data_IF_406545887214
#
_entry.id   IF_406545887214
#
_cell.length_a   1.000
_cell.length_b   1.000
_cell.length_c   1.000
_cell.angle_alpha   90.00
_cell.angle_beta   90.00
_cell.angle_gamma   90.00
#
_symmetry.space_group_name_H-M   'P 1'
#
loop_
_entity.id
_entity.type
_entity.pdbx_description
1 polymer ?
#
# COMPACT_ATOMS: atom_id res chain seq x y z
N UNK A 1 -19.76 -15.44 -53.95
CA UNK A 1 -18.48 -15.84 -54.09
C UNK A 1 -18.24 -17.21 -54.51
N UNK A 2 -17.77 -17.54 -55.14
CA UNK A 2 -17.34 -19.05 -55.63
C UNK A 2 -17.01 -20.16 -55.14
N UNK A 3 -17.62 -21.64 -54.54
CA UNK A 3 -16.89 -22.03 -54.22
C UNK A 3 -15.14 -22.87 -53.92
N UNK A 4 -14.97 -22.64 -54.95
CA UNK A 4 -13.68 -22.70 -55.75
C UNK A 4 -12.51 -21.79 -55.37
N UNK A 5 -13.00 -20.21 -55.37
CA UNK A 5 -12.33 -19.94 -54.95
C UNK A 5 -11.89 -19.79 -53.16
N UNK A 6 -13.08 -19.92 -52.29
CA UNK A 6 -12.96 -20.06 -50.59
C UNK A 6 -12.13 -21.50 -50.69
N UNK A 7 -11.74 -22.22 -51.37
CA UNK A 7 -11.03 -23.30 -50.99
C UNK A 7 -9.93 -23.36 -51.62
N UNK A 8 -9.59 -22.41 -52.26
CA UNK A 8 -8.12 -22.23 -52.55
C UNK A 8 -7.85 -21.07 -51.92
N UNK A 9 -8.71 -19.68 -51.37
CA UNK A 9 -8.24 -19.07 -50.33
C UNK A 9 -7.70 -20.56 -49.25
N UNK A 10 -8.82 -21.32 -48.11
CA UNK A 10 -8.35 -22.21 -47.25
C UNK A 10 -6.97 -22.92 -47.69
N UNK A 11 -6.82 -23.61 -48.56
CA UNK A 11 -5.52 -24.19 -48.79
C UNK A 11 -4.37 -23.15 -48.45
N UNK A 12 -4.08 -21.97 -49.28
CA UNK A 12 -3.19 -20.89 -48.88
C UNK A 12 -3.23 -20.67 -47.14
N UNK A 13 -4.10 -20.30 -46.58
CA UNK A 13 -3.91 -20.39 -44.97
C UNK A 13 -3.64 -21.49 -44.66
N UNK A 14 -4.22 -22.63 -44.96
CA UNK A 14 -3.49 -23.49 -44.49
C UNK A 14 -1.90 -23.92 -44.47
N UNK A 15 -1.69 -23.71 -45.58
CA UNK A 15 -0.19 -23.74 -46.43
C UNK A 15 0.47 -22.61 -45.20
N UNK A 16 0.45 -21.41 -44.89
CA UNK A 16 0.36 -20.62 -43.79
C UNK A 16 1.11 -20.79 -42.49
N UNK A 17 -0.55 -21.55 -42.25
CA UNK A 17 -0.37 -21.92 -40.73
C UNK A 17 0.54 -23.49 -40.50
N UNK A 18 1.12 -24.20 -41.88
CA UNK A 18 1.54 -25.08 -41.65
C UNK A 18 3.04 -24.44 -41.37
N UNK A 19 3.25 -23.72 -41.87
CA UNK A 19 4.98 -22.22 -41.96
C UNK A 19 5.01 -22.15 -40.97
N UNK A 20 3.88 -21.48 -40.15
CA UNK A 20 4.76 -20.98 -38.65
C UNK A 20 4.38 -22.16 -37.89
N UNK A 21 3.67 -23.27 -37.68
CA UNK A 21 3.75 -23.75 -37.08
C UNK A 21 5.21 -24.74 -36.91
N UNK A 22 5.91 -24.95 -37.97
CA UNK A 22 7.07 -25.70 -37.95
C UNK A 22 8.11 -24.88 -37.88
N UNK A 23 7.90 -23.22 -38.05
CA UNK A 23 9.12 -22.52 -37.04
C UNK A 23 8.95 -22.07 -35.92
N UNK A 24 7.31 -22.31 -35.12
CA UNK A 24 7.50 -22.46 -33.77
C UNK A 24 8.01 -23.76 -32.92
N UNK A 25 7.82 -24.49 -33.98
CA UNK A 25 8.02 -25.67 -33.34
C UNK A 25 9.83 -25.89 -33.38
N UNK A 26 10.85 -25.34 -34.43
CA UNK A 26 12.22 -25.80 -34.55
C UNK A 26 12.85 -24.73 -33.41
N UNK A 27 11.92 -23.15 -33.29
CA UNK A 27 12.57 -22.46 -31.67
C UNK A 27 11.81 -22.91 -30.68
N UNK A 28 10.51 -23.70 -30.46
CA UNK A 28 10.84 -24.55 -28.81
C UNK A 28 11.30 -25.53 -29.06
N UNK A 29 12.14 -26.23 -29.93
CA UNK A 29 13.43 -27.17 -29.82
C UNK A 29 14.62 -26.80 -29.53
N UNK A 30 15.07 -25.58 -30.20
CA UNK A 30 15.80 -24.17 -29.69
C UNK A 30 16.01 -24.31 -28.56
N UNK A 31 14.70 -23.48 -28.17
CA UNK A 31 14.80 -23.39 -26.32
C UNK A 31 14.85 -24.38 -25.61
N UNK A 32 14.61 -25.63 -25.86
CA UNK A 32 14.69 -26.94 -25.19
C UNK A 32 16.21 -27.34 -24.55
N UNK A 33 17.16 -26.42 -26.14
CA UNK A 33 18.42 -27.04 -25.44
C UNK A 33 19.24 -26.21 -24.01
N UNK A 34 18.46 -24.65 -24.21
CA UNK A 34 18.71 -23.87 -23.37
C UNK A 34 18.17 -23.90 -22.02
N UNK A 35 17.62 -24.95 -21.50
CA UNK A 35 16.41 -25.02 -20.39
C UNK A 35 16.67 -24.75 -19.35
N UNK A 36 18.43 -25.14 -19.21
CA UNK A 36 19.24 -25.06 -17.75
C UNK A 36 19.39 -23.48 -17.03
N UNK A 37 19.53 -22.55 -18.90
CA UNK A 37 20.08 -21.01 -18.60
C UNK A 37 18.57 -20.45 -17.79
N UNK A 38 17.32 -20.88 -18.02
CA UNK A 38 16.66 -19.64 -17.81
C UNK A 38 16.14 -19.92 -16.30
N UNK A 39 16.75 -20.64 -15.20
CA UNK A 39 16.69 -20.64 -14.14
C UNK A 39 17.95 -19.90 -13.38
N UNK A 40 18.71 -19.97 -14.24
CA UNK A 40 20.09 -18.92 -13.48
C UNK A 40 19.36 -17.47 -14.34
N UNK A 41 18.85 -17.47 -15.11
CA UNK A 41 18.49 -16.15 -16.09
C UNK A 41 17.45 -15.26 -14.48
N UNK A 42 16.19 -16.32 -14.56
CA UNK A 42 15.42 -15.98 -13.47
C UNK A 42 16.07 -15.68 -12.11
N UNK A 43 16.96 -16.68 -11.17
CA UNK A 43 17.25 -16.22 -10.23
C UNK A 43 18.45 -15.17 -10.21
N UNK A 44 18.92 -14.85 -11.31
CA UNK A 44 19.61 -13.81 -11.15
C UNK A 44 18.81 -11.97 -11.27
N UNK A 45 17.94 -12.23 -12.21
CA UNK A 45 16.87 -11.17 -12.23
C UNK A 45 16.34 -11.11 -11.05
N UNK A 46 15.77 -12.11 -10.37
CA UNK A 46 15.36 -11.95 -9.05
C UNK A 46 16.01 -11.19 -7.99
N UNK A 47 17.15 -11.88 -8.02
CA UNK A 47 18.72 -10.67 -7.27
C UNK A 47 18.34 -9.41 -7.08
N UNK A 48 18.37 -9.42 -8.99
CA UNK A 48 18.42 -8.23 -8.99
C UNK A 48 17.19 -7.24 -8.43
N UNK A 49 16.34 -7.72 -9.20
CA UNK A 49 14.93 -6.93 -8.40
C UNK A 49 14.93 -6.87 -6.94
N UNK A 50 15.23 -7.48 -6.26
CA UNK A 50 15.37 -7.12 -4.99
C UNK A 50 15.78 -6.09 -4.62
N UNK A 51 17.36 -6.10 -4.95
CA UNK A 51 18.62 -5.22 -5.12
C UNK A 51 17.96 -3.59 -5.22
N UNK A 52 16.98 -3.65 -6.17
CA UNK A 52 16.83 -2.77 -6.73
C UNK A 52 15.44 -2.13 -6.44
N UNK A 53 14.85 -2.68 -5.80
CA UNK A 53 12.92 -2.45 -5.23
C UNK A 53 12.65 -1.20 -4.79
N UNK A 54 13.58 -0.93 -3.52
CA UNK A 54 13.73 0.06 -3.22
C UNK A 54 14.40 1.57 -3.05
N UNK A 55 15.10 1.42 -4.45
CA UNK A 55 16.63 2.58 -5.15
C UNK A 55 15.78 3.43 -6.31
N UNK A 56 15.23 2.26 -7.14
CA UNK A 56 15.18 2.86 -8.77
C UNK A 56 14.11 1.37 -9.20
N UNK A 57 12.70 2.63 -9.20
CA UNK A 57 11.66 1.63 -9.67
C UNK A 57 11.57 1.02 -11.16
N UNK A 58 12.31 1.90 -11.90
CA UNK A 58 12.54 1.69 -13.03
C UNK A 58 13.19 0.49 -13.79
N UNK A 59 14.79 0.51 -12.97
CA UNK A 59 15.10 -0.70 -12.61
C UNK A 59 14.41 -1.92 -12.26
N UNK A 60 14.11 -1.86 -11.17
CA UNK A 60 13.21 -2.84 -10.56
C UNK A 60 12.18 -3.51 -11.65
N UNK A 61 10.89 -2.66 -12.08
CA UNK A 61 10.51 -3.01 -13.85
C UNK A 61 11.34 -3.75 -14.49
N UNK A 62 12.44 -3.39 -14.91
CA UNK A 62 12.77 -4.11 -16.00
C UNK A 62 13.67 -5.46 -15.58
N UNK A 63 14.34 -5.57 -14.25
CA UNK A 63 14.39 -6.88 -14.43
C UNK A 63 13.23 -7.99 -13.93
N UNK A 64 12.11 -7.33 -13.45
CA UNK A 64 10.82 -7.90 -13.26
C UNK A 64 10.57 -8.67 -14.48
N UNK A 65 10.27 -7.89 -15.63
CA UNK A 65 10.15 -8.30 -16.82
C UNK A 65 11.15 -9.61 -17.18
N UNK A 66 12.29 -9.07 -17.31
CA UNK A 66 13.47 -10.24 -17.41
C UNK A 66 13.10 -11.68 -16.77
N UNK A 67 12.55 -11.37 -15.96
CA UNK A 67 12.21 -12.36 -14.57
C UNK A 67 11.18 -13.29 -15.13
N UNK A 68 10.06 -12.62 -15.37
CA UNK A 68 8.89 -13.47 -15.85
C UNK A 68 9.32 -13.89 -17.31
N UNK A 69 9.81 -13.28 -18.07
CA UNK A 69 10.48 -13.58 -19.84
C UNK A 69 10.87 -15.07 -19.43
N UNK A 70 12.10 -15.00 -18.59
CA UNK A 70 13.14 -16.45 -18.09
C UNK A 70 11.96 -17.64 -17.82
N UNK A 71 11.16 -16.88 -16.93
CA UNK A 71 9.98 -17.78 -16.27
C UNK A 71 8.77 -18.47 -17.44
N UNK A 72 8.64 -18.07 -18.30
CA UNK A 72 7.97 -18.55 -19.32
C UNK A 72 8.57 -19.14 -20.30
N UNK A 73 10.03 -19.09 -20.64
CA UNK A 73 10.58 -19.62 -21.73
C UNK A 73 10.78 -21.00 -20.85
N UNK A 74 11.24 -21.28 -19.59
CA UNK A 74 11.83 -22.00 -18.82
C UNK A 74 10.10 -23.30 -19.19
N UNK A 75 8.98 -22.80 -18.88
CA UNK A 75 8.01 -23.63 -19.17
C UNK A 75 7.77 -23.70 -20.47
N UNK A 76 8.00 -23.56 -21.78
CA UNK A 76 7.95 -23.48 -22.82
C UNK A 76 9.32 -24.66 -23.04
N UNK A 77 10.48 -24.41 -22.61
CA UNK A 77 10.87 -25.53 -22.69
C UNK A 77 11.04 -26.75 -21.84
N UNK A 78 10.60 -26.46 -20.83
CA UNK A 78 10.34 -27.70 -20.29
C UNK A 78 9.10 -28.74 -21.09
N UNK A 79 8.18 -28.16 -21.35
CA UNK A 79 6.99 -28.68 -22.15
C UNK A 79 7.15 -29.68 -23.38
N UNK A 80 8.58 -28.56 -24.13
CA UNK A 80 9.11 -29.25 -24.97
C UNK A 80 10.01 -30.76 -24.73
N UNK A 81 10.77 -30.73 -23.63
CA UNK A 81 11.52 -31.51 -23.53
C UNK A 81 10.70 -33.12 -23.17
N UNK A 82 9.14 -32.75 -22.52
CA UNK A 82 8.59 -33.88 -22.59
C UNK A 82 7.92 -34.47 -23.98
N UNK A 83 7.39 -33.32 -25.02
CA UNK A 83 7.14 -34.06 -25.79
C UNK A 83 8.24 -34.88 -27.04
N UNK A 84 9.76 -34.31 -26.73
CA UNK A 84 10.16 -35.08 -27.35
C UNK A 84 10.92 -36.01 -26.30
N UNK A 85 10.08 -36.64 -25.17
CA UNK A 85 10.24 -37.67 -24.12
C UNK A 85 11.62 -37.76 -23.61
N UNK A 86 12.37 -36.97 -23.42
CA UNK A 86 13.34 -36.59 -22.83
C UNK A 86 13.61 -36.75 -20.69
N UNK A 87 12.67 -37.73 -20.42
CA UNK A 87 11.77 -38.01 -19.15
C UNK A 87 12.88 -37.26 -18.08
N UNK A 88 14.31 -37.37 -17.65
CA UNK A 88 15.31 -37.29 -16.96
C UNK A 88 15.47 -35.63 -16.95
N UNK A 89 16.12 -35.17 -18.33
CA UNK A 89 15.68 -33.40 -18.35
C UNK A 89 14.16 -33.09 -18.19
N UNK A 90 12.98 -33.85 -18.66
CA UNK A 90 11.45 -32.67 -18.36
C UNK A 90 12.04 -32.75 -16.81
N UNK A 91 12.07 -33.79 -16.12
CA UNK A 91 12.12 -34.11 -14.36
C UNK A 91 12.58 -33.03 -13.46
N UNK A 92 13.98 -32.95 -14.21
CA UNK A 92 15.13 -31.87 -13.32
C UNK A 92 14.03 -30.50 -13.73
N UNK A 93 14.34 -30.31 -15.00
CA UNK A 93 13.63 -28.71 -15.49
C UNK A 93 12.35 -28.24 -14.58
N UNK A 94 11.20 -29.34 -14.51
CA UNK A 94 9.69 -29.36 -13.46
C UNK A 94 10.37 -29.25 -11.65
N UNK A 95 11.45 -29.74 -11.55
CA UNK A 95 11.68 -29.96 -10.50
C UNK A 95 12.09 -28.12 -9.89
N UNK A 96 13.49 -27.83 -10.79
CA UNK A 96 13.53 -26.47 -11.18
C UNK A 96 12.65 -25.39 -10.83
N UNK A 97 12.07 -25.67 -11.98
CA UNK A 97 10.50 -24.88 -12.04
C UNK A 97 10.24 -24.57 -10.54
N UNK A 98 9.65 -25.72 -10.19
CA UNK A 98 8.70 -25.70 -8.70
C UNK A 98 9.57 -24.72 -7.49
N UNK A 99 11.26 -24.87 -7.93
CA UNK A 99 11.79 -24.50 -6.89
C UNK A 99 12.15 -22.95 -7.21
N UNK A 100 12.06 -22.59 -8.47
CA UNK A 100 11.78 -21.03 -8.57
C UNK A 100 10.41 -20.23 -8.38
N UNK A 101 9.51 -21.45 -8.18
CA UNK A 101 8.13 -20.62 -7.31
C UNK A 101 8.74 -19.93 -6.48
N UNK A 102 8.78 -20.15 -5.57
CA UNK A 102 8.67 -19.53 -4.13
C UNK A 102 9.57 -18.68 -3.96
N UNK A 103 10.60 -18.00 -4.56
CA UNK A 103 11.14 -16.93 -4.66
C UNK A 103 10.55 -15.99 -5.00
N UNK A 104 9.54 -16.17 -6.34
CA UNK A 104 8.70 -15.67 -7.37
C UNK A 104 7.70 -15.05 -6.01
N UNK A 105 7.06 -16.08 -5.27
CA UNK A 105 6.07 -15.82 -4.17
C UNK A 105 6.07 -15.28 -3.29
N UNK A 106 7.58 -14.79 -2.49
CA UNK A 106 8.03 -14.30 -1.52
C UNK A 106 8.31 -13.21 -1.99
N UNK A 107 8.93 -12.37 -3.42
CA UNK A 107 8.76 -11.53 -4.19
C UNK A 107 7.43 -10.68 -4.33
N UNK A 108 6.55 -11.41 -4.32
CA UNK A 108 5.28 -11.15 -4.94
C UNK A 108 3.99 -10.17 -3.72
N UNK A 109 4.68 -11.04 -2.71
CA UNK A 109 4.43 -10.41 -0.94
C UNK A 109 5.13 -9.19 -0.79
N UNK A 110 6.53 -9.47 -0.73
CA UNK A 110 7.36 -8.06 -1.17
C UNK A 110 6.72 -6.88 -1.27
N UNK A 111 6.68 -7.49 -3.23
CA UNK A 111 5.81 -5.99 -3.70
C UNK A 111 4.93 -5.41 -3.25
N UNK A 112 3.90 -6.44 -2.66
CA UNK A 112 2.20 -5.92 -2.06
C UNK A 112 2.80 -5.17 -0.61
N UNK A 113 3.93 -5.69 0.09
CA UNK A 113 4.06 -4.85 1.12
C UNK A 113 4.89 -4.05 1.25
N UNK A 114 5.46 -3.68 0.03
CA UNK A 114 5.83 -2.39 -0.71
C UNK A 114 5.25 -1.06 0.08
N UNK A 115 5.85 -0.05 0.63
CA UNK A 115 5.00 1.08 0.72
C UNK A 115 4.47 1.53 -0.02
N UNK A 116 3.02 1.87 0.08
CA UNK A 116 2.46 2.32 -1.05
C UNK A 116 2.56 3.86 -1.65
N UNK A 117 3.79 3.98 -1.12
CA UNK A 117 4.12 5.55 -1.37
C UNK A 117 4.31 6.69 -0.72
N UNK A 118 2.24 6.58 0.25
CA UNK A 118 1.29 7.47 0.29
C UNK A 118 2.76 8.84 1.24
N UNK A 119 3.74 8.07 2.55
CA UNK A 119 4.24 8.86 3.38
C UNK A 119 5.37 9.51 2.39
N UNK A 120 6.28 8.40 1.28
CA UNK A 120 6.91 8.96 0.23
C UNK A 120 6.74 10.11 -0.59
N UNK A 121 5.21 10.16 -0.80
CA UNK A 121 4.35 11.47 -1.77
C UNK A 121 4.06 12.44 -1.23
N UNK A 122 3.89 12.09 0.43
CA UNK A 122 3.25 13.19 1.76
C UNK A 122 4.41 13.38 2.52
N UNK A 123 5.93 13.67 2.08
CA UNK A 123 6.79 13.85 3.12
C UNK A 123 7.01 15.05 4.42
N UNK A 124 7.36 14.69 5.74
CA UNK A 124 7.07 15.96 6.57
C UNK A 124 7.77 17.18 5.95
N UNK A 125 6.90 18.51 6.21
CA UNK A 125 7.74 19.17 5.92
C UNK A 125 8.83 19.91 6.44
N UNK A 126 9.77 20.45 5.86
CA UNK A 126 11.05 21.05 6.61
C UNK A 126 10.69 21.99 7.56
N UNK A 127 11.53 21.53 8.96
CA UNK A 127 11.21 22.68 9.37
C UNK A 127 9.78 22.81 10.70
N UNK A 128 8.67 21.54 10.38
CA UNK A 128 7.49 21.27 10.83
C UNK A 128 7.87 20.72 12.02
N UNK A 129 8.00 21.23 13.01
CA UNK A 129 7.47 20.94 15.07
C UNK A 129 5.96 19.86 14.69
N UNK A 130 6.34 18.77 15.04
CA UNK A 130 5.52 17.32 14.82
C UNK A 130 5.41 17.05 16.50
N UNK A 131 4.13 17.08 17.04
CA UNK A 131 4.15 15.68 18.10
C UNK A 131 3.83 14.38 17.92
N UNK A 132 4.36 13.59 18.52
CA UNK A 132 4.47 12.05 18.63
C UNK A 132 3.37 12.05 19.14
N UNK A 133 2.19 10.93 19.00
CA UNK A 133 0.93 10.42 19.85
C UNK A 133 1.69 9.31 20.81
N UNK A 134 1.33 9.68 21.96
CA UNK A 134 1.37 9.00 23.11
C UNK A 134 1.15 7.00 23.09
N UNK A 135 2.01 6.66 23.31
CA UNK A 135 2.18 5.09 23.20
C UNK A 135 1.17 4.54 23.64
N UNK A 136 0.33 3.17 23.44
CA UNK A 136 -1.06 3.06 23.68
C UNK A 136 -1.34 2.59 25.01
N UNK A 137 -0.52 2.53 26.02
CA UNK A 137 -0.81 2.08 27.45
C UNK A 137 -0.44 2.74 28.62
N UNK A 138 -0.06 4.73 27.54
CA UNK A 138 0.38 5.46 28.38
C UNK A 138 -0.92 5.84 29.22
N UNK A 139 -1.20 6.48 30.20
CA UNK A 139 -2.07 7.33 30.85
C UNK A 139 -2.26 8.84 30.66
N UNK A 140 -3.19 8.62 29.98
CA UNK A 140 -3.94 10.05 29.54
C UNK A 140 -3.63 11.00 30.76
N UNK A 141 -4.76 10.56 31.63
CA UNK A 141 -4.83 11.43 32.78
C UNK A 141 -3.69 12.22 33.62
N UNK A 142 -2.45 11.62 33.99
CA UNK A 142 -1.72 11.82 34.31
C UNK A 142 -0.89 13.46 33.38
N UNK A 143 -0.68 13.51 32.22
CA UNK A 143 -0.21 14.14 31.40
C UNK A 143 -1.09 15.92 31.26
N UNK A 144 -2.21 15.72 32.12
CA UNK A 144 -3.11 17.05 32.24
C UNK A 144 -3.04 17.58 33.73
N UNK A 145 -2.01 18.74 33.60
CA UNK A 145 -2.41 19.64 34.52
C UNK A 145 -3.57 20.87 34.85
N UNK A 146 -4.82 20.36 35.66
CA UNK A 146 -6.17 21.37 35.57
C UNK A 146 -5.68 22.62 36.00
N UNK A 147 -4.43 23.06 36.71
CA UNK A 147 -3.82 24.23 36.88
C UNK A 147 -3.53 24.83 35.91
N UNK A 148 -3.59 24.70 34.66
CA UNK A 148 -2.93 25.41 33.60
C UNK A 148 -3.87 26.02 32.82
N UNK A 149 -5.05 25.83 32.73
CA UNK A 149 -6.39 26.16 32.50
C UNK A 149 -6.54 26.64 30.98
N UNK A 150 -5.38 25.66 29.91
CA UNK A 150 -4.88 25.63 28.67
C UNK A 150 -5.93 24.93 27.68
N UNK A 151 -6.11 25.37 26.82
CA UNK A 151 -6.96 24.39 25.66
C UNK A 151 -5.53 23.17 25.67
N UNK A 152 -6.24 21.35 25.35
CA UNK A 152 -5.49 20.83 25.55
C UNK A 152 -5.94 19.51 24.97
N UNK A 153 -4.99 19.16 23.67
CA UNK A 153 -5.37 17.93 22.63
C UNK A 153 -4.17 16.66 22.77
N UNK A 154 -4.68 15.76 23.56
CA UNK A 154 -3.82 14.27 23.18
C UNK A 154 -4.69 13.44 23.06
N UNK A 155 -3.22 12.85 21.91
CA UNK A 155 -3.48 11.81 20.92
C UNK A 155 -2.85 10.55 21.59
N UNK A 156 -3.38 9.46 21.94
CA UNK A 156 -2.89 8.12 21.75
C UNK A 156 -2.58 7.05 20.80
N UNK A 157 -1.72 6.23 20.48
CA UNK A 157 -1.58 4.92 19.55
C UNK A 157 -2.93 4.17 20.19
N UNK A 158 -3.89 3.79 19.04
CA UNK A 158 -4.52 2.56 19.35
C UNK A 158 -4.08 1.30 18.73
N UNK A 159 -4.56 0.27 19.17
CA UNK A 159 -4.24 -1.08 18.95
C UNK A 159 -3.25 -1.63 17.56
N UNK A 160 -3.53 -0.40 17.24
CA UNK A 160 -3.15 -0.91 15.57
C UNK A 160 -2.48 0.16 15.07
N UNK A 161 -1.57 0.44 13.61
CA UNK A 161 -1.74 1.61 12.87
C UNK A 161 -2.74 2.20 12.47
N UNK A 162 -2.81 3.59 12.30
CA UNK A 162 -4.00 4.52 11.78
C UNK A 162 -5.40 4.36 12.79
N UNK A 163 -4.90 3.95 13.76
CA UNK A 163 -6.15 3.75 15.30
C UNK A 163 -5.43 4.50 16.11
N UNK A 164 -6.58 5.49 16.34
CA UNK A 164 -5.88 6.63 17.63
C UNK A 164 -7.28 7.41 18.55
N UNK A 165 -6.37 6.90 19.61
CA UNK A 165 -7.48 7.75 20.52
C UNK A 165 -7.13 9.20 20.96
N UNK A 166 -8.12 9.80 21.44
CA UNK A 166 -8.27 11.40 21.18
C UNK A 166 -8.46 11.82 22.71
N UNK A 167 -7.98 12.43 23.93
CA UNK A 167 -8.42 13.31 24.83
C UNK A 167 -8.72 14.67 24.59
N UNK A 168 -9.74 15.52 24.75
CA UNK A 168 -9.82 16.96 24.63
C UNK A 168 -10.25 17.68 25.85
N UNK A 169 -9.37 18.82 26.32
CA UNK A 169 -10.18 19.60 27.68
C UNK A 169 -9.86 20.59 26.74
N UNK A 170 -10.75 21.92 27.56
CA UNK A 170 -10.95 23.20 26.91
C UNK A 170 -11.77 24.04 28.61
N UNK A 171 -11.14 24.78 28.44
CA UNK A 171 -11.66 26.09 30.09
C UNK A 171 -13.12 26.55 30.08
N UNK A 172 -13.56 26.66 28.73
CA UNK A 172 -15.04 27.55 28.97
C UNK A 172 -15.18 27.21 27.49
N UNK A 173 -16.60 26.28 27.19
CA UNK A 173 -17.11 26.43 26.03
C UNK A 173 -19.35 26.28 26.31
N UNK A 174 -19.19 27.01 25.31
CA UNK A 174 -21.07 27.24 25.34
C UNK A 174 -21.51 25.91 25.13
N UNK A 175 -23.07 25.52 25.17
CA UNK A 175 -23.19 24.16 24.11
C UNK A 175 -23.49 24.34 23.02
N UNK A 176 -23.18 22.89 22.74
CA UNK A 176 -22.66 22.90 21.19
C UNK A 176 -22.38 21.75 20.72
N UNK A 177 -21.51 21.67 19.78
CA UNK A 177 -20.95 20.50 18.74
C UNK A 177 -19.57 20.55 18.61
N UNK A 178 -18.82 19.33 19.00
CA UNK A 178 -17.47 19.46 18.92
C UNK A 178 -17.06 18.46 17.57
N UNK A 179 -15.77 18.17 17.01
CA UNK A 179 -15.32 17.05 16.27
C UNK A 179 -13.62 17.31 15.53
N UNK A 180 -13.49 16.50 15.28
CA UNK A 180 -12.35 16.51 14.61
C UNK A 180 -12.19 16.70 13.43
N UNK A 181 -11.20 17.45 12.74
CA UNK A 181 -10.83 16.80 11.09
C UNK A 181 -9.39 16.70 11.16
N UNK A 182 -8.83 16.31 10.28
CA UNK A 182 -7.43 15.84 9.91
C UNK A 182 -7.28 16.21 8.25
N UNK A 183 -6.16 16.66 8.36
CA UNK A 183 -5.60 16.90 7.03
C UNK A 183 -4.22 16.53 6.85
N UNK A 184 -3.25 15.64 5.66
CA UNK A 184 -2.07 16.02 5.47
C UNK A 184 -1.56 17.54 5.52
N UNK A 185 -0.09 17.47 6.30
CA UNK A 185 0.09 18.85 6.60
C UNK A 185 0.46 19.67 5.36
N UNK A 186 1.18 19.00 4.30
CA UNK A 186 1.89 19.33 3.40
C UNK A 186 1.20 20.17 2.17
N UNK A 187 0.30 18.77 1.92
CA UNK A 187 -0.85 19.47 0.94
C UNK A 187 -2.04 19.66 1.07
N UNK A 188 -1.94 19.31 2.46
CA UNK A 188 -3.50 19.52 2.87
C UNK A 188 -4.73 18.78 2.66
N UNK A 189 -4.42 17.98 2.45
CA UNK A 189 -5.71 16.94 1.72
C UNK A 189 -6.25 16.16 2.98
N UNK A 190 -7.89 16.37 2.87
CA UNK A 190 -7.99 15.55 4.07
C UNK A 190 -7.99 14.44 4.19
N UNK A 191 -7.70 14.23 5.54
CA UNK A 191 -7.80 12.72 6.19
C UNK A 191 -8.85 11.98 6.36
N UNK A 192 -9.86 10.69 5.92
CA UNK A 192 -10.33 10.35 6.43
C UNK A 192 -11.71 10.91 6.91
N UNK A 193 -12.15 12.27 6.18
CA UNK A 193 -13.14 13.37 6.21
C UNK A 193 -14.28 12.90 7.01
N UNK A 194 -14.66 12.13 6.45
CA UNK A 194 -16.25 11.67 6.79
C UNK A 194 -16.02 10.95 8.06
N UNK A 195 -15.71 9.51 8.06
CA UNK A 195 -15.61 8.60 9.68
C UNK A 195 -14.89 9.82 10.46
N UNK A 196 -13.81 10.17 10.38
CA UNK A 196 -13.44 11.06 11.47
C UNK A 196 -14.30 11.87 11.97
N UNK A 197 -15.19 12.51 11.65
CA UNK A 197 -16.19 13.67 11.87
C UNK A 197 -17.07 12.73 12.84
N UNK A 198 -17.51 11.62 11.86
CA UNK A 198 -18.83 10.70 12.48
C UNK A 198 -18.48 10.25 13.84
N UNK A 199 -17.37 9.63 13.66
CA UNK A 199 -16.78 9.08 14.65
C UNK A 199 -16.70 9.61 16.13
N UNK A 200 -15.67 11.23 15.83
CA UNK A 200 -15.58 11.87 16.75
C UNK A 200 -16.57 13.65 17.07
N UNK A 201 -17.31 13.06 16.40
CA UNK A 201 -18.85 14.34 16.47
C UNK A 201 -19.28 14.06 17.91
N UNK A 202 -18.81 14.88 18.71
CA UNK A 202 -19.98 14.38 20.61
C UNK A 202 -20.40 16.16 20.56
N UNK A 203 -21.93 16.29 21.34
CA UNK A 203 -22.69 17.36 21.83
C UNK A 203 -21.90 17.36 22.88
N UNK A 204 -22.05 19.01 23.50
CA UNK A 204 -21.36 19.47 24.69
C UNK A 204 -22.30 20.05 25.64
N UNK A 205 -22.60 19.84 26.96
CA UNK A 205 -23.78 20.51 27.31
C UNK A 205 -23.53 22.27 28.07
N UNK A 206 -22.29 22.60 27.73
CA UNK A 206 -21.67 24.01 27.87
C UNK A 206 -21.21 23.62 29.31
N UNK A 207 -19.48 24.33 29.23
CA UNK A 207 -18.74 24.28 30.76
C UNK A 207 -18.30 25.59 30.75
N UNK A 208 -18.28 26.03 32.28
CA UNK A 208 -18.25 27.27 33.14
C UNK A 208 -16.96 26.91 33.40
N UNK A 209 -15.81 25.86 33.35
CA UNK A 209 -14.82 25.34 34.01
C UNK A 209 -13.85 24.86 33.12
N UNK A 210 -12.79 24.72 33.25
CA UNK A 210 -12.15 23.34 32.74
C UNK A 210 -12.37 22.41 32.87
N UNK A 211 -12.39 21.42 31.64
CA UNK A 211 -13.27 20.12 31.49
C UNK A 211 -12.91 19.37 30.29
N UNK A 212 -12.73 17.71 30.56
CA UNK A 212 -12.28 16.79 29.44
C UNK A 212 -14.04 16.88 28.91
N UNK A 213 -13.90 17.30 27.33
CA UNK A 213 -14.91 17.64 26.50
C UNK A 213 -14.90 16.14 25.64
N UNK A 214 -13.87 15.72 25.33
CA UNK A 214 -14.08 14.05 25.05
C UNK A 214 -13.17 13.34 25.31
N UNK A 215 -13.01 12.29 25.84
CA UNK A 215 -12.13 11.07 26.62
C UNK A 215 -11.39 10.19 26.08
N UNK A 216 -10.71 9.59 25.52
CA UNK A 216 -10.57 8.32 25.29
C UNK A 216 -11.31 7.75 23.77
N UNK A 217 -11.58 9.24 23.03
CA UNK A 217 -12.43 8.71 21.56
C UNK A 217 -11.76 8.76 20.90
N UNK A 218 -11.98 7.04 20.06
CA UNK A 218 -11.46 6.34 19.24
C UNK A 218 -11.65 6.89 17.45
N UNK A 219 -10.23 7.43 16.71
CA UNK A 219 -10.78 7.55 15.36
C UNK A 219 -9.98 6.68 14.53
N UNK A 220 -9.93 7.12 13.11
CA UNK A 220 -9.09 5.62 12.34
C UNK A 220 -8.78 6.79 11.04
N UNK A 221 -7.45 6.59 10.80
CA UNK A 221 -6.96 7.59 9.54
C UNK A 221 -6.66 6.21 8.37
N UNK A 222 -7.29 5.86 7.47
CA UNK A 222 -7.13 4.85 6.43
C UNK A 222 -5.70 5.48 5.57
N UNK A 223 -5.37 6.35 5.06
CA UNK A 223 -4.42 7.15 4.22
C UNK A 223 -3.32 6.83 5.04
N UNK A 224 -2.50 5.93 4.03
CA UNK A 224 -1.32 5.69 4.57
C UNK A 224 -0.68 4.05 5.02
N UNK A 225 0.21 3.77 4.93
CA UNK A 225 0.31 2.27 5.63
C UNK A 225 0.78 2.09 7.04
N UNK A 226 0.95 1.11 7.42
CA UNK A 226 2.04 0.76 8.60
C UNK A 226 3.34 1.10 8.91
N UNK A 227 3.84 1.43 9.71
CA UNK A 227 5.38 2.22 9.91
C UNK A 227 5.72 3.71 8.82
N UNK A 228 4.93 3.36 8.19
CA UNK A 228 5.21 4.96 7.31
C UNK A 228 4.68 5.95 8.06
N UNK A 229 5.31 7.29 7.96
CA UNK A 229 4.93 8.60 9.24
C UNK A 229 5.05 9.58 8.12
N UNK A 230 3.69 9.96 8.68
CA UNK A 230 3.76 11.35 7.43
C UNK A 230 3.07 12.73 8.36
N UNK A 231 3.11 13.80 8.91
CA UNK A 231 2.64 14.76 8.87
C UNK A 231 1.31 14.61 8.95
N UNK A 232 0.61 15.25 9.82
CA UNK A 232 -0.61 15.50 10.05
C UNK A 232 -0.81 16.38 10.68
N UNK A 233 -1.97 17.06 10.46
CA UNK A 233 -2.67 18.93 11.05
C UNK A 233 -4.04 18.00 11.30
N UNK A 234 -3.97 18.04 13.00
CA UNK A 234 -5.27 17.56 12.92
C UNK A 234 -6.00 19.49 13.95
N UNK A 235 -7.60 19.42 13.71
CA UNK A 235 -7.76 20.31 14.32
C UNK A 235 -9.47 19.84 14.99
N UNK A 236 -9.35 20.72 16.02
CA UNK A 236 -10.86 20.59 16.95
C UNK A 236 -11.88 21.78 16.50
N UNK A 237 -12.65 21.26 16.03
CA UNK A 237 -13.53 22.00 15.87
C UNK A 237 -14.89 21.93 16.58
N UNK A 238 -15.56 23.42 16.83
CA UNK A 238 -17.06 23.75 17.56
C UNK A 238 -17.66 24.01 16.91
N UNK A 239 -19.37 23.84 16.83
CA UNK A 239 -20.37 24.24 16.30
C UNK A 239 -21.61 24.52 17.61
N UNK A 240 -21.89 26.01 17.56
CA UNK A 240 -22.71 26.48 18.55
C UNK A 240 -24.31 26.39 18.67
N UNK A 241 -25.01 26.55 18.73
CA UNK A 241 -26.25 26.00 18.61
C UNK A 241 -27.36 27.01 17.84
N UNK A 242 -26.72 27.89 17.30
CA UNK A 242 -26.76 29.17 16.17
C UNK A 242 -26.12 28.45 14.94
N UNK A 243 -25.50 27.80 14.68
CA UNK A 243 -24.70 26.72 13.76
C UNK A 243 -23.39 27.62 13.52
N UNK A 244 -22.92 28.72 14.03
CA UNK A 244 -21.74 29.13 14.06
C UNK A 244 -20.80 28.41 14.23
N UNK A 245 -19.49 28.32 13.14
CA UNK A 245 -18.81 27.30 13.19
C UNK A 245 -17.11 27.67 13.88
N UNK A 246 -16.69 26.84 14.52
CA UNK A 246 -15.18 28.01 14.75
C UNK A 246 -14.19 26.62 15.29
N UNK A 247 -13.23 27.08 14.98
CA UNK A 247 -11.65 26.06 15.42
C UNK A 247 -11.44 26.93 16.11
N UNK A 248 -11.37 25.79 17.50
CA UNK A 248 -10.85 25.50 18.99
C UNK A 248 -9.38 25.71 19.09
N UNK A 249 -8.60 24.27 18.19
CA UNK A 249 -7.49 23.92 18.76
C UNK A 249 -6.79 23.84 17.05
N UNK A 250 -5.29 23.63 16.95
CA UNK A 250 -4.51 23.11 15.69
C UNK A 250 -3.60 22.49 15.74
N UNK A 251 -3.04 21.41 16.06
CA UNK A 251 -1.84 20.69 16.18
C UNK A 251 -1.38 19.87 15.18
N UNK A 252 0.38 19.59 15.35
CA UNK A 252 0.26 18.59 13.98
C UNK A 252 1.12 17.63 14.95
N UNK A 253 0.98 16.17 14.18
CA UNK A 253 1.05 15.13 14.65
C UNK A 253 1.94 14.21 13.71
N UNK A 254 3.02 13.62 13.65
CA UNK A 254 2.94 12.30 13.01
C UNK A 254 2.70 10.84 13.46
N UNK A 255 1.79 10.91 12.08
CA UNK A 255 0.76 9.65 11.88
C UNK A 255 0.98 8.60 11.33
N UNK A 256 0.34 8.01 11.41
CA UNK A 256 0.78 6.68 10.23
C UNK A 256 -0.66 6.60 9.76
N UNK A 257 -1.26 5.50 8.60
CA UNK A 257 -2.52 5.43 7.96
C UNK A 257 -2.36 3.88 8.65
N UNK A 258 -3.92 3.17 8.21
CA UNK A 258 -4.45 1.96 8.61
C UNK A 258 -4.68 0.76 6.98
N UNK A 259 -3.25 0.74 6.65
CA UNK A 259 -3.39 -0.60 5.31
C UNK A 259 -4.17 -1.22 5.85
N UNK A 260 -5.19 -2.21 5.18
CA UNK A 260 -5.90 -3.15 4.95
C UNK A 260 -5.35 -4.33 4.09
#
# INVERSE_FOLDING_TARGET
MNWSQIESKMKRLWGYIKKLLNVLYKAGCGISYAWFLFPVVFWFSYVKTWQYMNSDPHTTDLYLGINLLAGLLHVIATLFLLHRRKAVQFSISAIMWFISLLPFYVLSICLQSAPTGYAAEHPIPKGLACHTPMAEHADMEKAVNPEDSTTYLQIRKGIQGGIYEYSFFYPQLPEGTIWLQCYEAGKNVPLSKREIKKKTSQKTEGTDRFTCLAENKEFTIYEGDWSEYYAARIEVWFKDKKGNKRKLLEKFYTVEGWSR
#
